data_IF_787745384983
#
_entry.id   IF_787745384983
#
_cell.length_a   1.000
_cell.length_b   1.000
_cell.length_c   1.000
_cell.angle_alpha   90.00
_cell.angle_beta   90.00
_cell.angle_gamma   90.00
#
_symmetry.space_group_name_H-M   'P 1'
#
loop_
_entity.id
_entity.type
_entity.pdbx_description
1 polymer ?
#
# COMPACT_ATOMS: atom_id res chain seq x y z
N UNK A 1 13.28 11.27 -27.20
CA UNK A 1 14.33 9.80 -26.51
C UNK A 1 14.65 9.87 -27.79
N UNK A 2 16.42 9.03 -27.44
CA UNK A 2 17.12 8.06 -28.45
C UNK A 2 16.95 6.43 -27.76
N UNK A 3 16.95 5.53 -28.87
CA UNK A 3 17.02 3.90 -28.08
C UNK A 3 18.00 3.91 -26.90
N UNK A 4 19.32 4.50 -27.18
CA UNK A 4 20.20 3.75 -26.00
C UNK A 4 19.35 4.49 -24.83
N UNK A 5 19.08 6.04 -24.55
CA UNK A 5 18.70 6.48 -23.61
C UNK A 5 17.32 6.22 -23.05
N UNK A 6 16.33 5.19 -23.72
CA UNK A 6 15.30 4.65 -23.63
C UNK A 6 15.69 3.18 -22.85
N UNK A 7 16.45 2.20 -23.39
CA UNK A 7 17.54 1.05 -23.01
C UNK A 7 17.59 1.25 -21.61
N UNK A 8 18.50 2.18 -21.28
CA UNK A 8 19.31 2.39 -20.32
C UNK A 8 17.95 3.06 -18.84
N UNK A 9 17.11 3.60 -19.53
CA UNK A 9 15.74 4.13 -18.39
C UNK A 9 15.35 2.99 -17.86
N UNK A 10 14.90 2.42 -19.07
CA UNK A 10 14.33 0.74 -18.64
C UNK A 10 15.26 0.07 -17.48
N UNK A 11 16.15 -0.42 -18.25
CA UNK A 11 17.35 -1.67 -17.43
C UNK A 11 17.86 -1.21 -16.17
N UNK A 12 17.76 -0.07 -15.79
CA UNK A 12 18.13 0.95 -14.50
C UNK A 12 17.45 0.74 -13.40
N UNK A 13 15.81 0.80 -14.05
CA UNK A 13 14.92 0.71 -13.07
C UNK A 13 14.26 -0.50 -12.89
N UNK A 14 14.23 -1.64 -13.92
CA UNK A 14 13.39 -2.63 -13.62
C UNK A 14 14.35 -3.98 -13.65
N UNK A 15 15.80 -3.42 -14.07
CA UNK A 15 16.30 -5.28 -14.24
C UNK A 15 17.15 -5.76 -12.76
N UNK A 16 17.38 -6.62 -12.71
CA UNK A 16 18.42 -7.51 -11.94
C UNK A 16 19.45 -6.72 -11.71
N UNK A 17 19.35 -6.56 -10.26
CA UNK A 17 20.32 -5.28 -9.61
C UNK A 17 20.20 -3.68 -9.78
N UNK A 18 18.84 -3.36 -10.21
CA UNK A 18 18.70 -1.98 -10.33
C UNK A 18 18.52 -1.46 -8.71
N UNK A 19 18.96 -0.08 -8.18
CA UNK A 19 19.22 0.20 -6.70
C UNK A 19 17.99 -0.12 -6.62
N UNK A 20 17.70 0.22 -4.68
CA UNK A 20 16.61 0.16 -3.72
C UNK A 20 15.84 1.07 -3.86
N UNK A 21 16.78 2.17 -4.75
CA UNK A 21 15.50 3.61 -4.89
C UNK A 21 15.82 3.59 -6.22
N UNK A 22 14.80 4.41 -7.21
CA UNK A 22 13.89 3.94 -8.75
C UNK A 22 14.61 5.22 -8.58
N UNK A 23 15.55 5.09 -10.03
CA UNK A 23 16.04 6.80 -10.65
C UNK A 23 15.39 7.51 -11.58
N UNK A 24 14.27 7.08 -11.61
CA UNK A 24 13.17 8.05 -12.72
C UNK A 24 11.74 7.67 -11.97
N UNK A 25 10.85 8.60 -12.30
CA UNK A 25 9.78 7.90 -12.16
C UNK A 25 8.74 7.02 -13.19
N UNK A 26 7.89 6.58 -13.01
CA UNK A 26 6.66 5.74 -13.44
C UNK A 26 6.65 5.65 -15.12
N UNK A 27 6.16 7.23 -15.15
CA UNK A 27 5.66 7.81 -16.45
C UNK A 27 6.50 8.35 -17.69
N UNK A 28 8.19 8.10 -16.94
CA UNK A 28 9.23 8.30 -17.68
C UNK A 28 9.29 6.69 -18.13
N UNK A 29 9.66 5.71 -17.57
CA UNK A 29 9.98 4.41 -17.66
C UNK A 29 8.72 3.82 -18.48
N UNK A 30 7.58 3.85 -18.77
CA UNK A 30 6.63 3.63 -19.29
C UNK A 30 6.52 4.08 -20.63
N UNK A 31 7.26 5.66 -20.81
CA UNK A 31 7.69 6.47 -22.19
C UNK A 31 8.41 5.79 -22.76
N UNK A 32 9.80 5.52 -22.06
CA UNK A 32 10.71 4.76 -22.63
C UNK A 32 10.26 3.11 -22.87
N UNK A 33 9.26 2.65 -22.24
CA UNK A 33 9.45 1.19 -23.16
C UNK A 33 8.17 1.21 -24.19
N UNK A 34 7.57 2.49 -24.09
CA UNK A 34 6.59 2.57 -25.28
C UNK A 34 7.73 3.06 -26.87
N UNK A 35 8.23 4.08 -26.53
CA UNK A 35 9.32 4.36 -27.04
C UNK A 35 10.24 2.60 -27.90
N UNK A 36 10.76 2.17 -27.03
CA UNK A 36 12.02 0.68 -27.35
C UNK A 36 10.69 -0.65 -28.23
N UNK A 37 9.18 -0.48 -27.78
CA UNK A 37 8.24 -1.34 -28.52
C UNK A 37 7.72 -0.92 -29.87
N UNK A 38 7.83 0.63 -30.11
CA UNK A 38 7.65 0.93 -31.23
C UNK A 38 8.67 1.02 -32.56
N UNK A 39 10.05 1.49 -31.51
CA UNK A 39 11.14 1.45 -32.64
C UNK A 39 11.61 -0.14 -32.92
N UNK A 40 11.35 -1.38 -31.86
CA UNK A 40 11.66 -2.85 -32.35
C UNK A 40 10.57 -3.69 -32.99
N UNK A 41 9.40 -2.64 -33.57
CA UNK A 41 8.27 -2.84 -34.06
C UNK A 41 7.58 -4.01 -33.12
N UNK A 42 7.73 -4.45 -32.14
CA UNK A 42 7.51 -5.61 -31.44
C UNK A 42 7.65 -6.02 -29.96
N UNK A 43 6.69 -6.36 -28.79
CA UNK A 43 7.16 -6.29 -27.28
C UNK A 43 8.23 -7.25 -27.62
N UNK A 44 8.18 -8.65 -27.67
CA UNK A 44 9.33 -10.04 -27.79
C UNK A 44 10.81 -8.87 -27.85
N UNK A 45 10.79 -8.17 -29.29
CA UNK A 45 12.33 -7.67 -29.36
C UNK A 45 12.56 -6.82 -28.20
N UNK A 46 11.36 -6.03 -27.88
CA UNK A 46 11.79 -5.01 -26.75
C UNK A 46 11.97 -5.46 -25.57
N UNK A 47 11.22 -6.86 -25.48
CA UNK A 47 11.70 -7.59 -23.90
C UNK A 47 12.53 -8.12 -24.34
N UNK A 48 13.53 -8.76 -25.10
CA UNK A 48 14.92 -9.57 -25.47
C UNK A 48 16.04 -8.66 -25.25
N UNK A 49 15.90 -7.05 -25.69
CA UNK A 49 16.57 -5.81 -25.48
C UNK A 49 16.57 -5.58 -24.16
N UNK A 50 15.69 -5.43 -23.10
CA UNK A 50 15.83 -5.21 -22.04
C UNK A 50 15.55 -5.90 -20.90
N UNK A 51 16.01 -7.64 -21.66
CA UNK A 51 16.01 -8.63 -20.85
C UNK A 51 14.82 -8.97 -19.62
N UNK A 52 13.91 -8.23 -19.79
CA UNK A 52 12.59 -8.34 -19.04
C UNK A 52 11.57 -9.76 -19.61
N UNK A 53 10.97 -9.72 -19.00
CA UNK A 53 9.48 -11.20 -19.74
C UNK A 53 8.67 -10.08 -20.72
N UNK A 54 8.28 -10.78 -21.45
CA UNK A 54 7.20 -9.76 -22.25
C UNK A 54 5.81 -9.58 -21.60
N UNK A 55 5.62 -10.10 -20.47
CA UNK A 55 4.11 -9.85 -19.31
C UNK A 55 5.01 -8.16 -19.09
N UNK A 56 6.22 -8.49 -18.05
CA UNK A 56 6.84 -7.26 -17.67
C UNK A 56 6.50 -6.16 -18.64
N UNK A 57 6.85 -5.67 -19.70
CA UNK A 57 7.12 -4.98 -20.95
C UNK A 57 5.86 -4.46 -21.55
N UNK A 58 4.63 -5.13 -21.33
CA UNK A 58 3.26 -4.82 -21.57
C UNK A 58 2.62 -4.16 -20.21
N UNK A 59 3.18 -4.59 -19.16
CA UNK A 59 2.43 -4.15 -17.70
C UNK A 59 3.04 -2.77 -17.60
N UNK A 60 4.20 -2.36 -18.07
CA UNK A 60 4.94 -1.04 -18.11
C UNK A 60 4.34 -0.02 -19.31
N UNK A 61 4.13 -0.59 -20.70
CA UNK A 61 3.81 -0.38 -21.51
C UNK A 61 2.13 0.30 -21.20
N UNK A 62 1.28 -0.36 -20.60
CA UNK A 62 -0.49 -0.33 -20.69
C UNK A 62 -0.17 1.14 -19.27
N UNK A 63 1.10 1.61 -18.56
CA UNK A 63 0.53 2.99 -17.93
C UNK A 63 0.73 4.24 -18.42
N UNK A 64 0.68 4.08 -20.21
CA UNK A 64 1.01 5.38 -20.44
C UNK A 64 -0.32 5.62 -21.03
N UNK A 65 -1.04 4.44 -20.99
CA UNK A 65 -3.01 4.85 -21.68
C UNK A 65 -3.81 5.30 -20.34
N UNK A 66 -3.25 5.18 -18.74
CA UNK A 66 -3.64 5.93 -17.58
C UNK A 66 -4.28 7.72 -18.22
N UNK A 67 -5.07 7.86 -17.36
CA UNK A 67 -5.77 9.60 -17.32
C UNK A 67 -4.62 10.17 -17.25
N UNK A 68 -4.66 11.30 -17.67
CA UNK A 68 -3.32 12.20 -17.55
C UNK A 68 -3.25 12.60 -15.31
N UNK A 69 -4.37 12.74 -15.30
CA UNK A 69 -4.70 12.98 -13.38
C UNK A 69 -4.00 11.83 -12.62
N UNK A 70 -4.12 10.69 -13.52
CA UNK A 70 -3.12 9.53 -12.70
C UNK A 70 -1.83 9.35 -12.65
N UNK A 71 -1.37 9.80 -14.01
CA UNK A 71 -0.08 9.81 -13.56
C UNK A 71 0.89 10.11 -12.78
N UNK A 72 0.78 11.22 -12.14
CA UNK A 72 1.39 11.91 -11.42
C UNK A 72 1.67 11.21 -9.92
N UNK A 73 0.67 10.15 -9.85
CA UNK A 73 0.33 9.14 -8.41
C UNK A 73 0.87 7.84 -8.74
N UNK A 74 1.51 7.63 -10.09
CA UNK A 74 1.84 6.10 -10.20
C UNK A 74 3.12 6.18 -9.21
N UNK A 75 4.15 7.09 -8.76
CA UNK A 75 5.29 6.92 -8.12
C UNK A 75 4.67 6.26 -6.52
N UNK A 76 3.87 6.65 -6.15
CA UNK A 76 3.30 6.66 -4.73
C UNK A 76 2.55 4.98 -4.63
N UNK A 77 0.96 4.78 -5.99
CA UNK A 77 0.74 3.63 -6.05
C UNK A 77 1.58 2.30 -6.47
N UNK A 78 2.49 2.71 -7.28
CA UNK A 78 3.03 1.78 -8.06
C UNK A 78 2.68 1.08 -9.36
N UNK A 79 3.73 0.60 -10.17
CA UNK A 79 3.00 0.09 -11.78
C UNK A 79 2.09 -1.24 -11.45
N UNK A 80 1.92 -2.00 -10.00
CA UNK A 80 1.22 -2.90 -10.28
C UNK A 80 0.00 -2.16 -9.92
N UNK A 81 -0.31 -1.57 -9.13
CA UNK A 81 -1.60 -0.87 -9.36
C UNK A 81 -2.22 -0.05 -10.06
N UNK A 82 -1.31 0.77 -10.78
CA UNK A 82 -1.32 1.25 -12.56
C UNK A 82 -1.91 0.63 -13.51
N UNK A 83 -1.18 -0.82 -13.13
CA UNK A 83 -1.55 -2.07 -14.63
C UNK A 83 -2.98 -2.05 -14.48
N UNK A 84 -3.15 -2.21 -12.74
CA UNK A 84 -4.87 -2.60 -13.11
C UNK A 84 -6.04 -1.82 -13.25
N UNK A 85 -5.18 -0.71 -12.33
CA UNK A 85 -6.31 1.15 -13.24
C UNK A 85 -6.63 0.74 -14.64
N UNK A 86 -5.00 0.68 -15.23
CA UNK A 86 -5.62 0.29 -16.41
C UNK A 86 -6.85 -0.01 -17.46
N UNK A 87 -6.98 -1.46 -16.67
CA UNK A 87 -7.35 -2.37 -17.18
C UNK A 87 -8.47 -2.18 -16.77
N UNK A 88 -9.55 -1.03 -16.02
CA UNK A 88 -10.83 -0.31 -16.23
C UNK A 88 -11.43 0.50 -17.20
N UNK A 89 -12.39 0.28 -17.58
CA UNK A 89 -12.39 1.22 -19.56
C UNK A 89 -12.78 2.21 -19.23
N UNK A 90 -13.54 2.58 -17.36
CA UNK A 90 -14.21 4.10 -17.56
C UNK A 90 -12.65 4.40 -16.65
N UNK A 91 -12.63 6.22 -17.39
CA UNK A 91 -11.61 7.20 -17.21
C UNK A 91 -11.64 7.91 -15.76
N UNK A 92 -13.12 8.07 -15.52
CA UNK A 92 -13.69 8.65 -14.54
C UNK A 92 -13.38 8.05 -13.26
N UNK A 93 -13.70 6.45 -13.50
CA UNK A 93 -13.44 5.55 -12.19
C UNK A 93 -11.84 5.59 -12.10
N UNK A 94 -10.98 5.35 -12.85
CA UNK A 94 -9.66 5.06 -12.81
C UNK A 94 -9.21 6.58 -12.33
N UNK A 95 -9.85 7.90 -11.85
CA UNK A 95 -9.03 8.87 -11.46
C UNK A 95 -9.53 9.14 -10.46
N UNK A 96 -10.85 8.61 -9.86
CA UNK A 96 -11.50 8.46 -8.30
C UNK A 96 -10.86 7.20 -7.64
N UNK A 97 -10.06 5.95 -8.51
CA UNK A 97 -9.86 4.91 -7.75
C UNK A 97 -8.40 5.30 -7.61
N UNK A 98 -7.73 6.13 -8.02
CA UNK A 98 -6.26 6.38 -8.12
C UNK A 98 -6.09 7.33 -6.82
N UNK A 99 -7.07 8.28 -6.86
CA UNK A 99 -7.14 9.10 -5.64
C UNK A 99 -7.17 8.95 -4.35
N UNK A 100 -8.37 7.52 -4.26
CA UNK A 100 -8.94 6.56 -3.16
C UNK A 100 -7.14 5.88 -2.74
N UNK A 101 -6.43 5.32 -3.43
CA UNK A 101 -5.12 4.26 -3.10
C UNK A 101 -4.30 4.94 -3.18
N UNK A 102 -4.09 6.27 -3.31
CA UNK A 102 -2.72 6.80 -3.61
C UNK A 102 -2.52 6.62 -1.80
N UNK A 103 -2.78 7.06 -0.88
CA UNK A 103 -2.50 7.32 0.44
C UNK A 103 -3.08 5.66 1.01
N UNK A 104 -3.23 4.70 0.18
CA UNK A 104 -2.69 3.99 1.19
C UNK A 104 -1.82 2.81 0.43
N UNK A 105 -1.72 1.73 1.78
CA UNK A 105 -0.36 0.46 1.80
C UNK A 105 -0.90 -0.27 0.13
N UNK A 106 0.21 -0.67 -0.88
CA UNK A 106 0.10 -1.14 -2.11
C UNK A 106 -1.07 -2.35 -2.21
N UNK A 107 -0.92 -3.12 -0.94
CA UNK A 107 -1.80 -4.60 -0.89
C UNK A 107 -3.37 -4.37 -0.95
N UNK A 108 -3.68 -2.73 0.03
CA UNK A 108 -4.82 -2.46 -0.11
C UNK A 108 -5.39 -2.17 -1.08
N UNK A 109 -4.31 -1.00 -2.04
CA UNK A 109 -4.87 -0.32 -2.76
C UNK A 109 -5.07 -1.49 -4.00
N UNK A 110 -4.13 -2.55 -4.24
CA UNK A 110 -4.58 -3.53 -5.30
C UNK A 110 -5.62 -4.78 -4.69
N UNK A 111 -6.43 -4.55 -3.93
CA UNK A 111 -7.78 -5.32 -3.24
C UNK A 111 -8.59 -4.29 -3.69
N UNK A 112 -8.88 -3.18 -3.30
CA UNK A 112 -9.75 -2.10 -3.77
C UNK A 112 -9.63 -1.66 -5.48
N UNK A 113 -8.81 -1.53 -6.13
CA UNK A 113 -9.07 -1.80 -7.49
C UNK A 113 -9.38 -3.01 -8.22
N UNK A 114 -9.04 -4.31 -7.78
CA UNK A 114 -9.55 -5.62 -7.96
C UNK A 114 -10.94 -5.57 -7.92
N UNK A 115 -11.17 -5.51 -6.60
CA UNK A 115 -12.65 -5.57 -6.16
C UNK A 115 -13.83 -4.46 -6.64
N UNK A 116 -12.96 -3.26 -7.21
CA UNK A 116 -13.97 -2.17 -7.87
C UNK A 116 -14.08 -2.58 -9.38
N UNK A 117 -12.67 -3.82 -10.25
CA UNK A 117 -12.97 -4.45 -11.46
C UNK A 117 -14.49 -5.29 -11.33
N UNK A 118 -14.18 -6.21 -10.01
CA UNK A 118 -15.09 -7.58 -10.26
C UNK A 118 -16.74 -6.64 -10.11
N UNK A 119 -16.87 -5.72 -9.50
CA UNK A 119 -18.10 -5.26 -8.91
C UNK A 119 -18.64 -3.98 -9.79
N UNK A 120 -18.42 -3.77 -11.02
CA UNK A 120 -18.37 -2.24 -11.49
C UNK A 120 -19.87 -1.43 -11.06
N UNK A 121 -20.94 -1.83 -10.46
CA UNK A 121 -21.90 -0.90 -10.00
C UNK A 121 -21.70 -0.34 -8.99
N UNK A 122 -20.20 -0.48 -8.00
CA UNK A 122 -20.21 0.12 -6.71
C UNK A 122 -19.21 1.26 -7.34
N UNK A 123 -19.94 2.57 -6.33
CA UNK A 123 -19.01 3.26 -6.58
C UNK A 123 -17.72 3.34 -6.00
N UNK A 124 -16.00 4.25 -6.30
CA UNK A 124 -14.93 3.76 -5.60
C UNK A 124 -15.18 4.08 -4.19
N UNK A 125 -15.87 4.64 -4.09
CA UNK A 125 -16.04 4.88 -2.70
C UNK A 125 -16.65 3.86 -1.73
N UNK A 126 -17.56 3.29 -2.11
CA UNK A 126 -18.12 2.27 -1.67
C UNK A 126 -17.10 1.02 -1.52
N UNK A 127 -16.69 1.18 -2.46
CA UNK A 127 -14.99 0.04 -2.88
C UNK A 127 -14.82 -0.71 -1.74
N UNK A 128 -14.05 1.18 -1.48
CA UNK A 128 -13.12 1.45 -0.15
C UNK A 128 -13.38 1.13 1.10
N UNK A 129 -14.92 1.51 1.28
CA UNK A 129 -15.46 1.29 2.82
C UNK A 129 -15.80 -0.18 2.83
N UNK A 130 -16.58 -1.02 1.95
CA UNK A 130 -16.49 -2.54 1.67
C UNK A 130 -15.43 -3.48 2.44
N UNK A 131 -14.03 -3.27 1.00
CA UNK A 131 -12.75 -3.73 1.75
C UNK A 131 -11.90 -3.20 2.64
N UNK A 132 -12.34 -2.36 3.22
CA UNK A 132 -11.72 -1.63 4.81
C UNK A 132 -12.49 -2.24 6.00
N UNK A 133 -13.50 -2.53 5.71
CA UNK A 133 -14.08 -2.95 6.86
C UNK A 133 -14.67 -4.25 6.61
N UNK A 134 -13.96 -5.37 5.63
CA UNK A 134 -13.26 -6.46 6.26
C UNK A 134 -12.36 -6.68 6.75
N UNK A 135 -11.40 -5.75 6.83
CA UNK A 135 -10.20 -5.98 7.49
C UNK A 135 -10.17 -6.23 8.94
N UNK A 136 -9.35 -6.98 9.64
CA UNK A 136 -9.46 -7.06 10.91
C UNK A 136 -8.98 -5.89 11.64
N UNK A 137 -9.49 -4.93 13.15
CA UNK A 137 -9.01 -3.84 13.21
C UNK A 137 -7.61 -4.17 14.03
N UNK A 138 -7.03 -3.73 13.58
CA UNK A 138 -5.31 -3.88 14.29
C UNK A 138 -5.67 -2.97 15.08
N UNK A 139 -5.64 -3.40 16.47
CA UNK A 139 -5.42 -3.06 17.69
C UNK A 139 -4.38 -2.98 18.08
N UNK A 140 -4.10 -2.20 18.43
CA UNK A 140 -1.86 -1.58 18.80
C UNK A 140 -2.26 -2.18 20.41
N UNK A 141 -1.75 -3.26 20.65
CA UNK A 141 -1.91 -4.10 22.10
C UNK A 141 -0.28 -2.93 22.48
N UNK A 142 0.32 -2.72 23.63
CA UNK A 142 0.85 -2.30 23.81
C UNK A 142 1.15 -3.20 25.71
N UNK A 143 2.62 -3.97 24.99
CA UNK A 143 2.83 -5.05 26.36
C UNK A 143 3.65 -4.40 27.43
N UNK A 144 3.03 -4.18 28.44
CA UNK A 144 4.09 -3.84 29.68
C UNK A 144 4.52 -5.07 30.40
N UNK A 145 5.79 -5.55 30.71
CA UNK A 145 5.94 -7.03 31.98
C UNK A 145 6.83 -5.86 32.40
N UNK A 146 6.07 -6.07 33.89
CA UNK A 146 6.53 -5.96 35.23
C UNK A 146 7.02 -7.05 36.23
N UNK A 147 8.34 -7.24 36.43
CA UNK A 147 8.50 -7.89 37.83
C UNK A 147 8.03 -7.34 39.38
N UNK A 148 7.70 -8.50 39.42
CA UNK A 148 7.45 -8.05 41.11
C UNK A 148 7.96 -9.33 42.18
N UNK A 149 8.75 -8.85 43.49
CA UNK A 149 8.93 -9.47 44.44
C UNK A 149 7.76 -10.15 45.19
N UNK A 150 7.93 -10.98 45.48
CA UNK A 150 6.96 -11.67 46.27
C UNK A 150 6.34 -11.28 47.40
N UNK A 151 6.75 -9.74 48.23
CA UNK A 151 6.53 -9.35 48.93
C UNK A 151 5.48 -8.48 48.22
N UNK A 152 5.36 -7.52 47.00
CA UNK A 152 5.03 -7.03 46.34
C UNK A 152 3.33 -7.51 45.39
N UNK A 153 3.77 -8.69 44.99
CA UNK A 153 2.66 -9.85 45.07
C UNK A 153 1.66 -9.69 45.82
N UNK A 154 2.15 -10.26 47.12
CA UNK A 154 1.41 -10.11 48.38
C UNK A 154 0.31 -8.67 48.74
N UNK A 155 1.24 -7.58 48.62
CA UNK A 155 0.24 -6.33 48.91
C UNK A 155 -0.67 -6.75 47.76
N UNK A 156 -0.39 -6.38 46.62
CA UNK A 156 -1.15 -6.40 45.29
C UNK A 156 -2.19 -7.34 45.35
N UNK A 157 -2.18 -8.23 46.07
CA UNK A 157 -3.13 -9.21 46.76
C UNK A 157 -4.02 -8.97 47.40
N UNK A 158 -3.29 -8.10 48.68
CA UNK A 158 -4.52 -7.49 49.18
C UNK A 158 -5.21 -6.30 48.88
N UNK A 159 -4.47 -5.79 48.36
CA UNK A 159 -5.00 -4.50 47.52
C UNK A 159 -6.64 -5.15 46.76
N UNK A 160 -6.57 -5.70 45.50
CA UNK A 160 -7.26 -6.37 45.31
C UNK A 160 -8.45 -6.91 46.04
N UNK A 161 -8.31 -7.49 47.04
CA UNK A 161 -9.39 -8.07 47.61
C UNK A 161 -10.15 -7.34 48.49
N UNK A 162 -9.29 -6.17 48.88
CA UNK A 162 -9.92 -4.40 49.12
C UNK A 162 -10.85 -3.56 48.32
N UNK A 163 -10.62 -3.93 47.23
CA UNK A 163 -11.18 -3.25 45.80
C UNK A 163 -12.47 -3.96 45.40
N UNK A 164 -12.59 -5.70 46.07
CA UNK A 164 -13.24 -6.60 44.98
C UNK A 164 -13.12 -6.75 44.04
N UNK A 165 -12.14 -6.96 43.45
CA UNK A 165 -11.41 -7.12 41.84
C UNK A 165 -10.32 -7.98 41.99
N UNK A 166 -10.39 -8.70 40.61
CA UNK A 166 -8.96 -10.06 40.61
C UNK A 166 -7.82 -9.25 40.35
N UNK A 167 -6.76 -9.94 40.62
CA UNK A 167 -5.39 -9.37 40.83
C UNK A 167 -5.08 -9.23 39.37
N UNK A 168 -5.29 -10.17 38.21
CA UNK A 168 -5.12 -9.65 36.92
C UNK A 168 -6.15 -8.56 36.36
N UNK A 169 -6.91 -7.96 36.97
CA UNK A 169 -7.62 -6.31 36.58
C UNK A 169 -7.26 -5.39 37.21
N UNK A 170 -6.55 -5.78 38.47
CA UNK A 170 -5.95 -4.44 39.54
C UNK A 170 -5.26 -3.65 38.87
N UNK A 171 -4.49 -3.52 37.77
CA UNK A 171 -3.43 -2.72 37.09
C UNK A 171 -4.19 -1.92 36.18
N UNK A 172 -5.18 -2.70 35.63
CA UNK A 172 -6.29 -1.62 34.44
C UNK A 172 -7.00 -0.68 35.53
N UNK A 173 -7.60 -1.16 36.44
CA UNK A 173 -8.38 -0.64 37.70
C UNK A 173 -7.56 1.14 38.02
N UNK A 174 -6.42 0.98 38.16
CA UNK A 174 -5.32 1.50 38.72
C UNK A 174 -4.66 2.59 37.79
N UNK A 175 -4.79 2.13 36.66
CA UNK A 175 -4.44 2.86 35.57
C UNK A 175 -5.80 4.09 35.23
N UNK A 176 -6.96 3.78 35.00
CA UNK A 176 -8.15 4.01 34.58
C UNK A 176 -8.29 5.29 35.66
N UNK A 177 -8.48 5.39 37.20
CA UNK A 177 -8.39 5.62 38.11
C UNK A 177 -7.33 6.80 38.05
N UNK A 178 -6.14 6.54 37.62
CA UNK A 178 -4.89 7.64 37.85
C UNK A 178 -5.26 8.21 36.71
N UNK A 179 -5.66 7.98 35.33
CA UNK A 179 -5.65 8.43 34.02
C UNK A 179 -6.78 9.73 33.56
N UNK A 180 -8.07 9.09 35.04
CA UNK A 180 -9.15 10.41 35.20
C UNK A 180 -8.67 11.49 36.18
N UNK A 181 -8.35 10.79 36.98
CA UNK A 181 -7.21 12.47 38.06
C UNK A 181 -6.35 13.02 37.29
N UNK A 182 -5.50 12.64 35.97
CA UNK A 182 -4.48 13.33 35.58
C UNK A 182 -5.50 14.61 34.14
N UNK A 183 -6.82 14.05 34.25
CA UNK A 183 -7.70 14.31 32.92
C UNK A 183 -8.29 15.70 33.91
N UNK A 184 -9.12 15.41 34.73
CA UNK A 184 -9.86 16.69 35.27
C UNK A 184 -8.79 17.63 36.48
N UNK A 185 -7.68 17.49 36.52
CA UNK A 185 -6.99 18.64 37.10
C UNK A 185 -5.93 19.12 35.88
#
# INVERSE_FOLDING_TARGET
MNVEEAKEIVIRNTGRGSPKRKLHPWVKIAEAMRHLIEDSGSIKKASEDVGLSQEMVRAIDLLNDLPAEVKPLLDDIGPEVGKRLASIGDKETQIKLAEIVSPLRRKDAMEIVDFSRKHPEFSPSEVKKRVMSLKPRKEKVNVFIVSLTDEQKQVLKKLASNLGVEVRNLPQKIVEEKISDIKEG
#
